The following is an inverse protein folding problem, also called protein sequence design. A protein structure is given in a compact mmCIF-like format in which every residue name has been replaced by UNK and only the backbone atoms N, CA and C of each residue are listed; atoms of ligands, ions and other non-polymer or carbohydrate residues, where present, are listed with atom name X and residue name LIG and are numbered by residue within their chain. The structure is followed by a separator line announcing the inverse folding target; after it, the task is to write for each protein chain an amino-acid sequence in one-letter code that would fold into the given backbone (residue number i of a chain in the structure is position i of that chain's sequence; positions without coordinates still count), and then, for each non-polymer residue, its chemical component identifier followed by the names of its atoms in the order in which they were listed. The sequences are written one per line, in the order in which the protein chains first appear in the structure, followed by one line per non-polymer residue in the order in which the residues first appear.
data_IF_216839593059
#
_entry.id   IF_216839593059
#
_cell.length_a   1.000
_cell.length_b   1.000
_cell.length_c   1.000
_cell.angle_alpha   90.00
_cell.angle_beta   90.00
_cell.angle_gamma   90.00
#
_symmetry.space_group_name_H-M   'P 1'
#
loop_
_entity.id
_entity.type
_entity.pdbx_description
1 polymer ?
#
# COMPACT_ATOMS: atom_id res chain seq x y z
N UNK A 1 3.08 15.68 7.18
CA UNK A 1 1.95 14.73 6.47
C UNK A 1 2.68 14.00 5.73
N UNK A 2 2.84 12.49 5.11
CA UNK A 2 3.21 11.48 4.78
C UNK A 2 4.06 12.21 3.40
N UNK A 3 5.17 12.11 2.54
CA UNK A 3 5.47 12.39 1.35
C UNK A 3 5.24 10.99 0.33
N UNK A 4 4.45 11.02 -0.62
CA UNK A 4 4.16 9.73 -1.02
C UNK A 4 4.95 9.57 -2.48
N UNK A 5 5.76 8.78 -2.76
CA UNK A 5 6.45 8.40 -4.27
C UNK A 5 5.77 6.94 -4.59
N UNK A 6 6.10 6.89 -6.03
CA UNK A 6 5.07 5.20 -6.22
C UNK A 6 6.75 4.80 -7.42
N UNK A 7 6.61 3.49 -7.73
CA UNK A 7 7.29 2.75 -8.18
C UNK A 7 6.17 3.01 -9.54
N UNK A 8 6.98 3.03 -11.03
CA UNK A 8 6.48 1.98 -11.91
C UNK A 8 5.34 0.80 -11.90
N UNK A 9 5.79 0.06 -11.62
CA UNK A 9 5.47 -1.08 -11.09
C UNK A 9 3.80 -1.41 -10.11
N UNK A 10 3.99 0.00 -8.94
CA UNK A 10 2.42 0.11 -8.73
C UNK A 10 2.16 0.63 -8.71
N UNK A 11 2.60 1.37 -10.19
CA UNK A 11 1.49 2.20 -11.45
C UNK A 11 0.84 1.10 -12.02
N UNK A 12 0.89 0.55 -12.45
CA UNK A 12 0.72 -0.63 -13.25
C UNK A 12 -0.07 -1.37 -12.62
N UNK A 13 -0.03 -1.96 -11.25
CA UNK A 13 -0.53 -2.65 -10.17
C UNK A 13 -2.18 -2.22 -10.11
N UNK A 14 -1.59 -0.67 -10.18
CA UNK A 14 -3.09 -0.16 -9.79
C UNK A 14 -3.99 -0.03 -11.02
N UNK A 15 -3.18 0.84 -12.00
CA UNK A 15 -4.36 0.32 -13.19
C UNK A 15 -5.26 -0.93 -13.05
N UNK A 16 -4.71 -1.78 -13.22
CA UNK A 16 -5.05 -3.32 -13.28
C UNK A 16 -6.37 -3.75 -12.81
N UNK A 17 -5.82 -3.61 -11.10
CA UNK A 17 -7.07 -3.70 -10.10
C UNK A 17 -8.47 -2.57 -10.59
N UNK A 18 -7.98 -1.42 -10.84
CA UNK A 18 -9.03 -0.42 -10.96
C UNK A 18 -9.88 -0.24 -12.17
N UNK A 19 -9.57 -1.35 -13.29
CA UNK A 19 -9.87 -1.53 -14.71
C UNK A 19 -11.13 -3.26 -14.63
N UNK A 20 -10.23 -3.89 -13.14
CA UNK A 20 -11.20 -4.90 -12.87
C UNK A 20 -12.30 -4.39 -11.74
N UNK A 21 -11.63 -3.67 -11.09
CA UNK A 21 -12.88 -3.23 -9.99
C UNK A 21 -12.54 -1.45 -9.97
N UNK A 22 -13.72 -1.41 -10.60
CA UNK A 22 -13.56 0.77 -10.83
C UNK A 22 -14.05 1.02 -8.90
N UNK A 23 -14.86 0.31 -8.20
CA UNK A 23 -14.98 0.24 -7.40
C UNK A 23 -14.25 0.73 -6.35
N UNK A 24 -13.32 0.18 -6.25
CA UNK A 24 -12.10 0.04 -5.20
C UNK A 24 -11.33 1.51 -5.25
N UNK A 25 -11.32 2.14 -6.22
CA UNK A 25 -10.50 3.38 -7.22
C UNK A 25 -11.21 4.45 -5.35
N UNK A 26 -12.31 4.41 -5.15
CA UNK A 26 -12.69 5.74 -3.48
C UNK A 26 -12.05 5.33 -2.39
N UNK A 27 -12.08 3.74 -2.03
CA UNK A 27 -11.47 3.32 -1.02
C UNK A 27 -9.88 3.40 -0.68
N UNK A 28 -9.55 2.96 -1.90
CA UNK A 28 -8.29 2.89 -2.07
C UNK A 28 -7.36 4.44 -1.71
N UNK A 29 -8.22 5.45 -2.57
CA UNK A 29 -7.84 6.68 -2.27
C UNK A 29 -8.39 7.54 -0.38
N UNK A 30 -9.07 6.67 0.05
CA UNK A 30 -9.28 7.05 1.08
C UNK A 30 -8.36 6.65 2.00
N UNK A 31 -7.72 5.21 2.43
CA UNK A 31 -7.13 4.75 2.94
C UNK A 31 -5.13 5.58 2.66
N UNK A 32 -5.46 5.57 1.55
CA UNK A 32 -4.20 6.38 1.22
C UNK A 32 -4.26 7.59 2.31
N UNK A 33 -5.29 8.42 2.08
CA UNK A 33 -5.19 9.58 2.46
C UNK A 33 -5.04 9.58 4.41
N UNK A 34 -5.86 8.66 4.74
CA UNK A 34 -5.70 7.96 6.24
C UNK A 34 -4.38 7.94 6.08
N UNK A 35 -3.52 7.15 5.71
CA UNK A 35 -2.18 6.51 5.86
C UNK A 35 -1.03 7.87 6.08
N UNK A 36 -1.43 8.48 5.17
CA UNK A 36 -0.76 9.97 5.25
C UNK A 36 -0.91 10.78 6.18
N UNK A 37 -2.26 10.70 6.71
CA UNK A 37 -2.07 11.63 8.01
C UNK A 37 -1.93 11.01 9.41
N UNK A 38 -2.25 9.61 9.41
CA UNK A 38 -1.59 9.03 10.53
C UNK A 38 -1.48 7.04 9.98
N UNK A 39 -0.11 6.83 9.98
CA UNK A 39 0.29 5.69 9.25
C UNK A 39 0.03 4.80 10.40
N UNK A 40 -0.33 5.11 11.91
CA UNK A 40 -0.32 4.27 12.98
C UNK A 40 -1.81 3.71 13.23
N UNK A 41 -2.87 4.26 12.31
CA UNK A 41 -4.19 4.26 12.61
C UNK A 41 -4.82 2.56 12.25
N UNK A 42 -5.21 2.10 13.54
CA UNK A 42 -5.61 0.66 13.87
C UNK A 42 -6.64 0.48 12.38
N UNK A 43 -7.21 0.88 11.69
CA UNK A 43 -7.77 0.67 10.69
C UNK A 43 -7.13 0.50 9.65
N UNK A 44 -5.44 0.48 9.64
CA UNK A 44 -4.66 0.29 8.38
C UNK A 44 -4.11 -1.05 8.81
N UNK A 45 -3.79 -1.61 9.88
CA UNK A 45 -3.05 -2.76 10.10
C UNK A 45 -1.92 -2.70 9.68
N UNK A 46 -1.36 -2.12 9.79
CA UNK A 46 0.13 -0.95 9.31
C UNK A 46 1.26 -1.86 10.19
N UNK A 47 2.01 -2.77 9.29
CA UNK A 47 2.66 -3.44 9.93
C UNK A 47 4.27 -3.94 9.03
N UNK A 48 5.26 -4.05 9.74
CA UNK A 48 6.58 -4.72 8.77
C UNK A 48 6.33 -5.74 8.02
N UNK A 49 7.06 -6.16 7.39
CA UNK A 49 7.23 -7.22 6.69
C UNK A 49 8.22 -8.14 7.09
N UNK A 50 8.91 -8.92 7.87
CA UNK A 50 9.73 -9.35 8.41
C UNK A 50 10.27 -10.64 8.25
N UNK A 51 9.51 -11.72 7.18
CA UNK A 51 9.73 -12.83 6.50
C UNK A 51 10.39 -13.19 5.63
N UNK A 52 9.70 -12.10 4.48
CA UNK A 52 10.10 -12.68 2.97
C UNK A 52 10.50 -11.33 2.27
N UNK A 53 10.05 -9.79 3.17
CA UNK A 53 10.52 -8.57 2.07
C UNK A 53 11.17 -7.94 3.45
N UNK A 54 12.31 -8.23 4.14
CA UNK A 54 12.83 -7.74 4.90
C UNK A 54 12.86 -6.32 4.26
N UNK A 55 12.53 -5.29 5.72
CA UNK A 55 12.53 -3.57 5.18
C UNK A 55 11.14 -2.98 5.01
N UNK A 56 10.44 -3.76 3.96
CA UNK A 56 8.80 -3.64 3.93
C UNK A 56 8.19 -3.37 4.44
N UNK A 57 6.88 -2.64 4.57
CA UNK A 57 6.03 -2.61 5.50
C UNK A 57 4.20 -2.67 4.60
N UNK A 58 3.26 -3.48 4.86
CA UNK A 58 2.35 -2.86 4.72
C UNK A 58 1.11 -2.40 5.50
N UNK A 59 -0.04 -1.98 4.69
CA UNK A 59 -1.11 -1.17 5.17
C UNK A 59 -2.08 -2.31 4.35
N UNK A 60 -3.59 -2.11 5.02
CA UNK A 60 -4.61 -2.56 4.25
C UNK A 60 -5.65 -2.02 3.50
N UNK A 61 -6.18 -1.84 2.41
CA UNK A 61 -6.86 -1.18 1.98
C UNK A 61 -8.45 -1.82 2.49
N UNK A 62 -8.50 -2.96 1.82
CA UNK A 62 -9.41 -3.85 2.56
C UNK A 62 -8.72 -5.15 3.16
N UNK A 63 -10.21 -6.25 3.26
CA UNK A 63 -9.67 -7.36 4.17
C UNK A 63 -8.55 -8.27 3.25
N UNK A 64 -8.83 -8.12 1.78
CA UNK A 64 -8.05 -8.26 0.64
C UNK A 64 -7.21 -8.13 0.36
N UNK A 65 -7.15 -6.55 -0.19
CA UNK A 65 -6.16 -5.71 -0.70
C UNK A 65 -5.33 -5.20 0.29
N UNK A 66 -3.58 -5.34 -0.18
CA UNK A 66 -2.57 -4.64 0.47
C UNK A 66 -2.02 -3.39 -0.24
N UNK A 67 -1.25 -2.53 0.08
CA UNK A 67 -0.32 -1.46 -0.12
C UNK A 67 0.79 -2.10 0.39
N UNK A 68 1.79 -2.28 -0.70
CA UNK A 68 3.36 -2.89 0.36
C UNK A 68 4.21 -1.58 -0.41
N UNK A 69 5.06 -0.93 0.75
CA UNK A 69 5.61 -0.13 0.49
C UNK A 69 7.02 0.14 1.56
N UNK A 70 7.93 0.85 1.39
CA UNK A 70 9.30 1.47 2.12
C UNK A 70 9.46 2.63 3.19
N UNK A 71 10.20 2.84 3.65
CA UNK A 71 10.20 3.94 4.40
C UNK A 71 11.51 4.78 3.58
N UNK A 72 11.42 5.81 2.70
CA UNK A 72 12.74 6.72 2.38
C UNK A 72 13.35 7.26 3.42
N UNK A 73 12.80 7.86 4.40
CA UNK A 73 13.16 8.70 5.39
C UNK A 73 12.57 8.69 6.44
N UNK A 74 12.16 9.54 7.57
CA UNK A 74 10.86 9.78 8.34
C UNK A 74 9.71 10.13 8.17
N UNK A 75 9.43 10.37 6.68
CA UNK A 75 8.31 11.15 6.69
C UNK A 75 7.90 10.78 5.14
N UNK A 76 8.98 10.25 4.92
CA UNK A 76 8.32 9.47 3.43
C UNK A 76 8.42 8.20 2.87
N UNK A 77 7.87 7.69 1.73
CA UNK A 77 7.20 6.49 1.91
C UNK A 77 7.77 6.18 0.02
N UNK A 78 7.93 4.79 -0.39
CA UNK A 78 7.45 4.70 -1.71
C UNK A 78 6.73 3.87 -1.71
N UNK A 79 5.83 3.79 -2.56
CA UNK A 79 4.54 2.43 -2.50
C UNK A 79 5.34 1.59 -3.98
N UNK A 80 5.23 0.22 -3.62
CA UNK A 80 5.77 -0.62 -4.59
C UNK A 80 4.89 -1.23 -4.98
N UNK A 81 4.03 -1.84 -4.44
CA UNK A 81 2.87 -3.13 -5.30
C UNK A 81 1.34 -2.46 -4.00
N UNK A 82 0.53 -3.12 -4.93
CA UNK A 82 -1.06 -2.83 -4.67
C UNK A 82 -1.27 -4.13 -5.45
N UNK A 83 -2.70 -4.73 -4.16
CA UNK A 83 -2.99 -6.39 -4.81
C UNK A 83 -3.49 -7.04 -3.89
N UNK A 84 -4.34 -8.07 -3.84
CA UNK A 84 -4.81 -9.22 -2.98
C UNK A 84 -3.15 -9.91 -2.24
N UNK A 85 -3.57 -10.61 -1.26
CA UNK A 85 -2.63 -10.64 -0.59
C UNK A 85 -1.16 -11.87 -1.08
N UNK A 86 -2.02 -12.52 -1.80
CA UNK A 86 -1.32 -13.38 -3.21
C UNK A 86 -0.24 -12.94 -3.91
N UNK A 87 -0.65 -11.78 -4.21
CA UNK A 87 -0.19 -11.14 -5.33
C UNK A 87 1.37 -10.39 -4.58
N UNK A 88 0.89 -9.37 -3.61
CA UNK A 88 1.66 -8.35 -3.34
C UNK A 88 3.06 -9.02 -2.62
N UNK A 89 2.54 -9.74 -1.70
CA UNK A 89 3.76 -10.96 -0.82
C UNK A 89 4.31 -12.27 -2.00
N UNK A 90 4.25 -12.31 -2.91
CA UNK A 90 4.99 -12.58 -3.90
C UNK A 90 6.55 -12.57 -3.99
N UNK A 91 7.02 -13.88 -3.96
CA UNK A 91 8.87 -13.54 -4.30
C UNK A 91 9.11 -13.65 -5.17
#
# INVERSE_FOLDING_TARGET
MIKLYQKGEFESMYKELIDKSPELKKIITEKVKLFQKNPEDTRLDNHPLTKTMEEKWAFSVTDDIRIVYEWLGESTVRFLAIGGHGKVYKN
#
